data_IF_882008552175
#
_entry.id   IF_882008552175
#
_cell.length_a   1.000
_cell.length_b   1.000
_cell.length_c   1.000
_cell.angle_alpha   90.00
_cell.angle_beta   90.00
_cell.angle_gamma   90.00
#
_symmetry.space_group_name_H-M   'P 1'
#
loop_
_entity.id
_entity.type
_entity.pdbx_description
1 polymer ?
#
# COMPACT_ATOMS: atom_id res chain seq x y z
N UNK A 1 -21.51 -48.11 35.91
CA UNK A 1 -20.75 -46.62 35.53
C UNK A 1 -21.43 -46.18 33.94
N UNK A 2 -22.09 -45.52 33.95
CA UNK A 2 -22.43 -44.71 32.99
C UNK A 2 -21.85 -44.41 31.48
N UNK A 3 -22.27 -44.65 30.01
CA UNK A 3 -21.27 -43.96 29.27
C UNK A 3 -20.65 -42.95 28.93
N UNK A 4 -21.81 -41.78 29.46
CA UNK A 4 -21.38 -40.56 29.44
C UNK A 4 -20.25 -40.22 30.65
N UNK A 5 -20.32 -41.21 31.87
CA UNK A 5 -19.00 -40.80 32.63
C UNK A 5 -17.96 -40.76 32.07
N UNK A 6 -17.36 -41.95 31.55
CA UNK A 6 -16.83 -42.60 30.51
C UNK A 6 -15.89 -41.67 29.49
N UNK A 7 -17.07 -41.14 28.88
CA UNK A 7 -16.80 -39.81 27.91
C UNK A 7 -16.71 -38.61 27.85
N UNK A 8 -16.72 -38.73 29.61
CA UNK A 8 -16.33 -37.01 29.93
C UNK A 8 -15.05 -37.15 30.70
N UNK A 9 -14.37 -38.24 31.26
CA UNK A 9 -13.18 -38.71 31.65
C UNK A 9 -12.60 -38.54 30.72
N UNK A 10 -12.80 -39.10 29.62
CA UNK A 10 -11.83 -39.62 28.39
C UNK A 10 -11.84 -37.42 27.31
N UNK A 11 -12.75 -36.93 27.34
CA UNK A 11 -12.44 -35.63 26.86
C UNK A 11 -11.39 -34.82 28.09
N UNK A 12 -11.72 -35.08 29.59
CA UNK A 12 -10.80 -34.75 30.49
C UNK A 12 -9.47 -34.63 30.22
N UNK A 13 -9.19 -35.73 30.07
CA UNK A 13 -7.82 -36.22 29.64
C UNK A 13 -7.47 -35.93 28.65
N UNK A 14 -8.25 -36.21 27.67
CA UNK A 14 -7.52 -35.62 26.23
C UNK A 14 -7.23 -33.88 26.47
N UNK A 15 -8.03 -33.20 26.94
CA UNK A 15 -7.37 -31.62 27.33
C UNK A 15 -6.37 -31.37 27.89
N UNK A 16 -5.94 -32.17 28.76
CA UNK A 16 -5.33 -32.03 30.19
C UNK A 16 -3.64 -32.38 29.16
N UNK A 17 -3.72 -33.38 28.43
CA UNK A 17 -3.09 -33.89 27.34
C UNK A 17 -2.45 -32.86 26.46
N UNK A 18 -3.79 -31.87 25.95
CA UNK A 18 -3.64 -31.17 25.25
C UNK A 18 -2.59 -29.67 25.36
N UNK A 19 -3.33 -29.46 27.05
CA UNK A 19 -2.57 -28.54 27.56
C UNK A 19 -0.75 -28.60 27.75
N UNK A 20 -0.79 -29.77 28.44
CA UNK A 20 0.60 -30.23 28.99
C UNK A 20 1.77 -29.79 27.58
N UNK A 21 1.15 -31.06 26.43
CA UNK A 21 1.63 -30.65 25.28
C UNK A 21 2.21 -29.16 24.43
N UNK A 22 1.03 -28.02 25.06
CA UNK A 22 1.49 -26.52 24.85
C UNK A 22 2.62 -26.12 25.62
N UNK A 23 2.63 -26.73 27.04
CA UNK A 23 3.57 -25.93 28.30
C UNK A 23 4.72 -27.09 27.31
N UNK A 24 4.96 -27.78 27.53
CA UNK A 24 5.99 -28.77 26.61
C UNK A 24 6.75 -28.23 25.90
N UNK A 25 5.96 -28.22 24.49
CA UNK A 25 6.41 -27.45 23.31
C UNK A 25 6.00 -25.81 22.67
N UNK A 26 5.51 -24.81 23.68
CA UNK A 26 5.79 -23.39 23.88
C UNK A 26 6.30 -22.79 24.67
N UNK A 27 7.46 -23.28 24.49
CA UNK A 27 8.68 -22.63 25.25
C UNK A 27 9.84 -21.70 23.72
N UNK A 28 9.17 -20.42 24.10
CA UNK A 28 10.14 -19.96 22.65
C UNK A 28 11.57 -19.71 23.07
N UNK A 29 12.71 -20.36 22.66
CA UNK A 29 14.15 -20.10 23.00
C UNK A 29 14.48 -18.60 22.41
N UNK A 30 14.71 -18.16 23.74
CA UNK A 30 15.42 -16.12 23.40
C UNK A 30 16.53 -16.71 22.16
N UNK A 31 16.83 -15.83 20.88
CA UNK A 31 17.96 -16.10 20.62
C UNK A 31 18.82 -14.67 21.11
N UNK A 32 20.42 -15.84 21.46
CA UNK A 32 21.57 -14.61 22.26
C UNK A 32 21.84 -13.33 21.08
N UNK A 33 21.60 -12.51 21.99
CA UNK A 33 22.02 -11.03 21.53
C UNK A 33 23.49 -10.96 20.94
N UNK A 34 23.87 -11.12 19.67
CA UNK A 34 25.30 -10.81 19.00
C UNK A 34 25.42 -9.51 18.44
N UNK A 35 26.12 -9.02 19.68
CA UNK A 35 27.64 -8.23 19.72
C UNK A 35 27.51 -6.60 18.56
N UNK A 36 27.14 -5.61 19.51
CA UNK A 36 27.21 -4.18 19.12
C UNK A 36 28.64 -3.86 18.39
N UNK A 37 28.58 -3.51 17.31
CA UNK A 37 29.89 -2.74 16.34
C UNK A 37 29.71 -1.54 17.03
N UNK A 38 30.85 -1.50 17.32
CA UNK A 38 30.94 0.69 17.79
C UNK A 38 30.92 1.20 16.51
N UNK A 39 30.30 2.59 16.41
CA UNK A 39 30.63 3.51 15.30
C UNK A 39 31.92 4.11 15.64
N UNK A 40 32.46 4.16 14.72
CA UNK A 40 34.01 5.28 14.98
C UNK A 40 33.19 6.90 15.04
N UNK A 41 33.79 7.84 15.93
CA UNK A 41 34.18 8.95 15.68
C UNK A 41 34.66 9.87 14.37
N UNK A 42 34.35 10.99 14.69
CA UNK A 42 33.73 12.21 13.09
C UNK A 42 34.85 12.97 12.18
N UNK A 43 35.12 13.31 11.45
CA UNK A 43 35.94 13.87 10.96
C UNK A 43 35.61 14.30 9.63
N UNK A 44 35.00 15.32 9.27
CA UNK A 44 34.32 15.88 8.17
C UNK A 44 33.75 17.41 8.44
N UNK A 45 35.01 18.54 8.43
CA UNK A 45 34.62 19.69 8.36
C UNK A 45 32.94 20.36 7.71
N UNK A 46 31.96 20.55 8.21
CA UNK A 46 30.55 21.00 7.64
C UNK A 46 31.22 22.88 7.05
N UNK A 47 31.52 22.50 5.97
CA UNK A 47 31.88 23.96 5.31
C UNK A 47 29.99 24.82 4.72
N UNK A 48 29.98 25.63 5.50
CA UNK A 48 28.70 27.04 4.90
C UNK A 48 29.23 27.31 3.63
N UNK A 49 27.89 27.74 2.84
CA UNK A 49 27.99 28.51 1.19
C UNK A 49 27.78 30.26 2.21
N UNK A 50 28.94 30.66 2.13
CA UNK A 50 28.69 32.28 2.57
C UNK A 50 28.47 33.30 0.54
N UNK A 51 27.44 33.68 0.63
CA UNK A 51 26.77 34.49 -0.17
C UNK A 51 27.91 35.86 -0.03
N UNK A 52 28.23 36.00 -1.36
CA UNK A 52 29.43 37.24 -0.83
C UNK A 52 28.48 38.38 -1.39
N UNK A 53 29.10 38.77 -0.51
CA UNK A 53 29.08 40.37 -0.27
C UNK A 53 30.30 41.18 -1.34
N UNK A 54 29.59 41.90 -2.19
CA UNK A 54 30.31 42.82 -3.24
C UNK A 54 29.56 44.37 -3.05
N UNK A 55 29.80 45.05 -2.60
CA UNK A 55 30.27 46.85 -2.74
C UNK A 55 31.12 46.56 -2.37
N UNK A 56 31.37 48.29 -3.83
CA UNK A 56 31.08 48.89 -4.79
C UNK A 56 32.25 49.73 -5.62
N UNK A 57 32.00 50.73 -6.64
CA UNK A 57 30.89 51.57 -6.41
C UNK A 57 30.81 52.37 -7.87
N UNK A 58 29.93 53.36 -7.75
CA UNK A 58 29.97 54.88 -8.59
C UNK A 58 29.73 55.06 -9.92
N UNK A 59 29.01 55.20 -10.78
CA UNK A 59 28.29 56.22 -11.51
C UNK A 59 27.23 56.20 -11.98
N UNK A 60 26.45 57.46 -12.17
CA UNK A 60 25.66 57.80 -13.40
C UNK A 60 23.98 57.81 -13.42
N UNK A 61 23.75 58.85 -12.69
CA UNK A 61 22.02 59.27 -13.55
C UNK A 61 20.70 58.58 -13.45
N UNK A 62 19.62 59.60 -13.05
CA UNK A 62 18.62 59.39 -12.62
C UNK A 62 17.66 58.92 -13.91
N UNK A 63 16.53 58.00 -13.13
CA UNK A 63 15.29 58.74 -13.60
C UNK A 63 13.83 58.17 -12.76
N UNK A 64 13.11 59.03 -12.19
CA UNK A 64 11.41 58.86 -11.97
C UNK A 64 10.77 57.46 -11.17
N UNK A 65 10.34 57.46 -9.81
CA UNK A 65 9.03 56.74 -9.21
C UNK A 65 7.77 57.36 -9.66
N UNK A 66 7.06 56.00 -10.22
CA UNK A 66 5.80 55.91 -9.45
C UNK A 66 5.24 55.47 -8.68
N UNK A 67 5.07 56.17 -7.76
CA UNK A 67 4.03 55.50 -6.51
C UNK A 67 2.54 54.91 -6.89
N UNK A 68 2.04 53.82 -6.76
CA UNK A 68 0.92 53.11 -6.49
C UNK A 68 0.82 52.05 -5.38
N UNK A 69 0.54 52.59 -3.86
CA UNK A 69 0.08 51.80 -3.19
C UNK A 69 -1.11 51.09 -3.62
N UNK A 70 -0.83 49.67 -4.01
CA UNK A 70 -1.55 48.57 -4.49
C UNK A 70 -1.38 47.42 -3.56
N UNK A 71 -2.18 47.18 -2.76
CA UNK A 71 -2.46 46.00 -1.45
C UNK A 71 -2.55 44.72 -2.54
N UNK A 72 -1.17 44.35 -2.24
CA UNK A 72 -0.71 42.99 -2.62
C UNK A 72 -1.98 42.04 -1.65
N UNK A 73 -3.51 42.11 -2.63
CA UNK A 73 -3.93 40.49 -2.25
C UNK A 73 -3.34 39.25 -2.54
N UNK A 74 -2.47 38.59 -1.57
CA UNK A 74 -1.59 37.34 -2.23
C UNK A 74 -2.59 36.34 -2.85
N UNK A 75 -2.19 36.48 -3.96
CA UNK A 75 -3.28 35.31 -4.71
C UNK A 75 -3.16 34.20 -3.80
N UNK A 76 -4.34 33.80 -3.45
CA UNK A 76 -4.65 32.68 -2.43
C UNK A 76 -3.97 31.36 -3.42
N UNK A 77 -3.05 30.56 -2.65
CA UNK A 77 -2.04 29.87 -3.55
C UNK A 77 -3.48 28.59 -3.98
N UNK A 78 -3.34 27.84 -5.07
CA UNK A 78 -4.25 26.91 -5.73
C UNK A 78 -4.11 25.64 -4.80
N UNK A 79 -3.60 25.75 -3.66
CA UNK A 79 -4.13 24.35 -2.88
C UNK A 79 -5.66 23.60 -2.67
N UNK A 80 -6.50 24.62 -3.01
CA UNK A 80 -7.30 24.70 -3.08
C UNK A 80 -8.09 23.55 -4.07
N UNK A 81 -7.79 23.94 -5.27
CA UNK A 81 -7.79 23.66 -7.00
C UNK A 81 -6.76 21.80 -6.71
N UNK A 82 -5.59 22.21 -6.30
CA UNK A 82 -4.99 20.64 -5.94
C UNK A 82 -5.13 19.92 -5.19
N UNK A 83 -5.86 19.83 -4.16
CA UNK A 83 -6.46 19.26 -3.19
C UNK A 83 -8.00 18.20 -3.80
N UNK A 84 -8.71 19.10 -4.55
CA UNK A 84 -9.48 18.67 -5.07
C UNK A 84 -9.26 17.83 -6.25
N UNK A 85 -8.21 18.27 -7.54
CA UNK A 85 -7.75 17.21 -8.29
C UNK A 85 -7.19 15.84 -7.61
N UNK A 86 -6.50 16.06 -6.50
CA UNK A 86 -5.97 14.55 -5.59
C UNK A 86 -7.49 13.78 -5.40
N UNK A 87 -8.43 14.30 -5.12
CA UNK A 87 -10.06 13.50 -4.41
C UNK A 87 -10.52 12.35 -5.68
N UNK A 88 -9.99 13.29 -6.90
CA UNK A 88 -10.43 12.24 -8.07
C UNK A 88 -9.42 11.22 -8.52
N UNK A 89 -8.48 11.11 -8.05
CA UNK A 89 -7.48 10.75 -8.90
C UNK A 89 -7.44 8.78 -8.36
N UNK A 90 -7.63 8.20 -8.93
CA UNK A 90 -7.95 6.51 -8.99
C UNK A 90 -9.00 6.38 -8.80
N UNK A 91 -10.22 7.36 -8.80
CA UNK A 91 -11.45 6.98 -9.45
C UNK A 91 -11.69 5.98 -10.87
N UNK A 92 -12.50 5.19 -10.47
CA UNK A 92 -12.99 4.18 -11.66
C UNK A 92 -13.79 4.65 -12.47
N UNK A 93 -13.85 4.87 -14.03
CA UNK A 93 -14.59 5.31 -14.63
C UNK A 93 -16.22 4.68 -14.72
N UNK A 94 -16.38 3.20 -13.97
CA UNK A 94 -17.52 2.56 -13.60
C UNK A 94 -17.35 1.73 -12.70
N UNK A 95 -18.42 1.94 -11.88
CA UNK A 95 -18.54 1.31 -10.76
C UNK A 95 -18.91 -0.26 -10.83
N UNK A 96 -18.80 -1.00 -12.02
CA UNK A 96 -19.04 -2.20 -12.73
C UNK A 96 -17.77 -3.03 -12.32
N UNK A 97 -18.01 -4.57 -12.24
CA UNK A 97 -16.94 -5.56 -11.43
C UNK A 97 -17.56 -6.40 -11.86
N UNK A 98 -16.27 -7.46 -12.83
CA UNK A 98 -17.04 -8.83 -12.67
C UNK A 98 -16.36 -9.80 -11.72
N UNK A 99 -15.02 -9.55 -11.19
CA UNK A 99 -13.80 -10.37 -10.60
C UNK A 99 -13.44 -8.93 -9.91
N UNK A 100 -12.63 -9.57 -8.51
CA UNK A 100 -11.86 -8.92 -7.63
C UNK A 100 -10.65 -9.36 -7.58
N UNK A 101 -9.65 -9.39 -7.42
CA UNK A 101 -8.49 -10.19 -6.91
C UNK A 101 -7.68 -8.98 -5.56
N UNK A 102 -7.72 -10.18 -4.68
CA UNK A 102 -6.95 -9.67 -3.01
C UNK A 102 -5.67 -10.31 -2.82
N UNK A 103 -4.79 -9.56 -2.58
CA UNK A 103 -3.72 -9.61 -1.27
C UNK A 103 -3.67 -8.83 0.10
N UNK A 104 -3.01 -9.50 0.70
CA UNK A 104 -2.53 -8.81 1.94
C UNK A 104 -1.24 -8.84 2.10
N UNK A 105 -1.19 -7.72 2.60
CA UNK A 105 0.51 -7.29 3.79
C UNK A 105 -0.23 -7.56 5.15
N UNK A 106 0.59 -8.77 6.18
CA UNK A 106 0.07 -8.24 7.25
C UNK A 106 1.19 -8.28 8.12
N UNK A 107 1.06 -7.26 9.26
CA UNK A 107 2.25 -7.71 10.09
C UNK A 107 2.70 -8.87 10.94
N UNK A 108 3.83 -9.04 11.19
CA UNK A 108 4.73 -10.19 12.24
C UNK A 108 3.54 -10.86 13.78
N UNK A 109 3.52 -11.52 13.93
CA UNK A 109 2.88 -11.83 15.22
C UNK A 109 3.14 -10.91 16.14
N UNK A 110 2.03 -10.11 17.21
CA UNK A 110 2.61 -9.66 17.90
C UNK A 110 2.89 -7.98 17.42
N UNK A 111 2.86 -7.78 16.54
CA UNK A 111 3.38 -6.39 15.57
C UNK A 111 2.00 -5.31 15.27
N UNK A 112 1.94 -4.31 14.80
CA UNK A 112 1.25 -3.64 13.78
C UNK A 112 1.80 -3.07 12.52
N UNK A 113 1.47 -2.29 11.44
CA UNK A 113 1.79 -1.68 10.59
C UNK A 113 1.50 -0.32 11.18
N UNK A 114 2.04 0.49 11.34
CA UNK A 114 2.73 2.09 11.68
C UNK A 114 2.04 3.04 10.23
N UNK A 115 0.97 3.87 10.60
CA UNK A 115 0.73 4.35 9.25
C UNK A 115 1.22 5.43 8.30
N UNK A 116 2.67 5.73 9.45
CA UNK A 116 3.93 6.69 8.90
C UNK A 116 4.49 5.64 7.78
N UNK A 117 4.63 4.53 7.95
CA UNK A 117 5.59 3.64 7.95
C UNK A 117 4.76 2.82 6.16
N UNK A 118 3.37 3.20 6.26
CA UNK A 118 2.56 2.68 5.18
C UNK A 118 2.59 3.17 3.94
N UNK A 119 2.84 5.21 4.53
CA UNK A 119 2.45 5.83 3.63
C UNK A 119 4.05 6.07 2.67
N UNK A 120 5.01 6.03 3.38
CA UNK A 120 6.29 5.75 2.86
C UNK A 120 6.90 4.80 1.85
N UNK A 121 6.63 3.70 2.17
CA UNK A 121 6.49 2.61 1.54
C UNK A 121 5.33 2.21 0.30
N UNK A 122 4.05 2.76 0.27
CA UNK A 122 3.40 3.41 -0.88
C UNK A 122 3.96 3.80 -1.64
N UNK A 123 4.51 5.36 -1.15
CA UNK A 123 5.20 6.36 -1.98
C UNK A 123 6.11 5.50 -2.65
N UNK A 124 7.13 5.02 -1.86
CA UNK A 124 8.11 4.38 -2.54
C UNK A 124 8.04 3.26 -3.60
N UNK A 125 6.67 2.70 -3.44
CA UNK A 125 6.05 1.57 -4.80
C UNK A 125 5.27 2.01 -6.15
N UNK A 126 5.01 3.56 -5.71
CA UNK A 126 4.42 4.28 -6.75
C UNK A 126 3.35 4.00 -6.18
N UNK A 127 2.29 4.25 -5.23
CA UNK A 127 1.19 4.35 -5.42
C UNK A 127 0.87 5.61 -4.77
N UNK A 128 -0.03 6.39 -5.19
CA UNK A 128 -0.74 7.61 -4.66
C UNK A 128 -1.67 8.01 -4.10
N UNK A 129 -1.90 8.65 -3.41
CA UNK A 129 -3.00 8.69 -2.23
C UNK A 129 -4.29 9.26 -2.98
N UNK A 130 -5.38 9.18 -3.10
CA UNK A 130 -6.65 10.07 -3.67
C UNK A 130 -8.06 9.14 -3.17
N UNK A 131 -8.88 8.99 -4.14
CA UNK A 131 -10.47 8.85 -4.21
C UNK A 131 -10.65 7.66 -2.90
N UNK A 132 -11.61 8.19 -2.31
CA UNK A 132 -12.06 7.02 -1.03
C UNK A 132 -11.17 7.01 0.22
N UNK A 133 -10.14 8.25 0.39
CA UNK A 133 -8.81 8.26 1.22
C UNK A 133 -7.96 7.13 0.82
N UNK A 134 -7.88 6.45 0.12
CA UNK A 134 -7.06 5.20 -0.08
C UNK A 134 -5.71 5.27 -1.19
N UNK A 135 -4.97 4.56 -1.32
CA UNK A 135 -3.95 4.90 -2.30
C UNK A 135 -4.32 3.90 -3.56
N UNK A 136 -3.61 4.29 -4.15
CA UNK A 136 -4.30 3.65 -6.26
C UNK A 136 -2.71 3.80 -6.35
N UNK A 137 -2.96 2.72 -7.84
CA UNK A 137 -1.85 2.70 -8.76
C UNK A 137 -2.11 2.89 -9.35
N UNK A 138 -1.79 3.99 -10.43
CA UNK A 138 -2.45 4.65 -11.95
C UNK A 138 -1.57 4.28 -12.83
N UNK A 139 -2.10 4.31 -14.33
CA UNK A 139 -1.45 3.43 -15.50
C UNK A 139 -0.99 5.30 -15.75
N UNK A 140 0.38 5.21 -16.11
CA UNK A 140 1.37 5.94 -15.56
C UNK A 140 1.07 6.89 -17.62
N UNK A 141 0.69 8.05 -17.38
CA UNK A 141 0.66 9.31 -17.96
C UNK A 141 -0.94 8.93 -18.71
N UNK A 142 -1.70 8.26 -17.85
CA UNK A 142 -2.98 8.34 -17.98
C UNK A 142 -4.04 8.18 -16.79
N UNK A 143 -3.77 8.99 -15.77
CA UNK A 143 -4.31 8.65 -14.47
C UNK A 143 -6.06 9.01 -14.83
N UNK A 144 -6.51 9.78 -16.25
CA UNK A 144 -8.53 9.38 -15.74
C UNK A 144 -8.83 8.42 -16.03
N UNK A 145 -7.88 7.19 -16.51
CA UNK A 145 -8.25 5.65 -16.83
C UNK A 145 -8.47 4.99 -15.50
N UNK A 146 -8.74 5.20 -14.52
CA UNK A 146 -8.53 4.93 -13.19
C UNK A 146 -7.64 4.15 -12.59
N UNK A 147 -7.79 3.61 -11.39
CA UNK A 147 -6.28 2.88 -10.91
C UNK A 147 -6.56 1.57 -11.62
N UNK A 148 -5.20 0.77 -11.99
CA UNK A 148 -4.73 -0.44 -11.73
C UNK A 148 -5.19 -1.12 -11.16
N UNK A 149 -4.71 -0.68 -9.33
CA UNK A 149 -4.90 -1.24 -8.37
C UNK A 149 -5.29 -0.22 -7.15
N UNK A 150 -5.98 -0.75 -6.14
CA UNK A 150 -5.98 0.09 -4.58
C UNK A 150 -5.63 -0.65 -3.42
N UNK A 151 -5.06 0.44 -2.87
CA UNK A 151 -4.91 -0.43 -1.21
C UNK A 151 -5.63 0.11 0.02
N UNK A 152 -6.16 -0.35 0.54
CA UNK A 152 -7.18 -0.22 1.72
C UNK A 152 -6.36 -0.56 3.29
N UNK A 153 -6.79 0.27 4.26
CA UNK A 153 -6.74 -0.33 5.72
C UNK A 153 -7.50 -1.65 5.81
N UNK A 154 -7.48 -2.98 7.01
CA UNK A 154 -8.46 -3.88 7.00
C UNK A 154 -9.34 -3.55 8.19
N UNK A 155 -8.97 -2.61 8.93
CA UNK A 155 -9.99 -1.59 9.69
C UNK A 155 -10.76 -0.63 10.06
N UNK A 156 -11.97 -0.80 9.88
CA UNK A 156 -13.04 -0.08 9.77
C UNK A 156 -12.33 1.33 10.02
N UNK A 157 -12.64 2.97 9.08
CA UNK A 157 -13.10 2.83 7.86
C UNK A 157 -13.00 1.96 6.61
N UNK A 158 -11.36 1.86 6.47
CA UNK A 158 -10.76 0.98 6.08
C UNK A 158 -9.63 2.23 4.95
N UNK A 159 -10.07 3.50 5.17
CA UNK A 159 -9.41 4.79 4.17
C UNK A 159 -8.02 5.01 5.52
N UNK A 160 -7.25 6.03 5.07
CA UNK A 160 -6.22 6.14 5.49
C UNK A 160 -6.38 7.66 6.02
N UNK A 161 -6.46 7.83 7.53
CA UNK A 161 -6.36 9.59 7.55
C UNK A 161 -5.02 10.55 7.61
N UNK A 162 -4.74 11.12 6.54
CA UNK A 162 -4.07 11.71 6.67
C UNK A 162 -3.64 12.59 7.79
N UNK A 163 -4.91 13.17 8.50
CA UNK A 163 -4.27 14.16 9.79
C UNK A 163 -3.61 14.05 10.68
N UNK A 164 -4.48 12.42 10.87
CA UNK A 164 -3.90 11.37 12.25
C UNK A 164 -3.28 10.25 11.93
N UNK A 165 -2.36 10.45 10.76
CA UNK A 165 -1.65 9.35 10.49
C UNK A 165 -0.26 8.74 11.14
N UNK A 166 0.23 9.32 12.14
CA UNK A 166 0.82 8.99 13.36
C UNK A 166 0.43 8.23 13.96
N UNK A 167 -1.09 8.22 14.55
CA UNK A 167 -1.76 7.81 15.82
C UNK A 167 -1.84 5.73 14.90
N UNK A 168 -2.23 5.74 13.68
CA UNK A 168 -2.86 5.01 13.18
C UNK A 168 -2.20 3.72 13.38
N UNK A 169 -2.92 2.70 13.44
CA UNK A 169 -2.56 1.07 13.26
C UNK A 169 -2.55 0.63 12.79
N UNK A 170 -2.40 -0.57 12.00
CA UNK A 170 -3.39 -1.69 11.61
C UNK A 170 -2.58 -3.25 11.34
N UNK A 171 -3.15 -4.10 11.58
CA UNK A 171 -3.00 -5.27 11.98
C UNK A 171 -2.27 -6.06 10.23
N UNK A 172 -2.86 -5.52 9.28
CA UNK A 172 -2.21 -5.51 8.12
C UNK A 172 -3.18 -4.55 6.99
N UNK A 173 -2.69 -4.62 6.02
CA UNK A 173 -3.36 -3.56 4.52
C UNK A 173 -3.81 -4.61 3.35
N UNK A 174 -4.74 -4.16 2.54
CA UNK A 174 -5.66 -4.91 1.51
C UNK A 174 -5.41 -4.15 0.09
N UNK A 175 -4.27 -5.30 -0.23
CA UNK A 175 -4.58 -4.81 -2.23
C UNK A 175 -5.49 -5.55 -3.00
N UNK A 176 -6.60 -4.79 -3.79
CA UNK A 176 -6.94 -5.31 -4.71
C UNK A 176 -7.33 -4.72 -6.01
N UNK A 177 -7.14 -5.78 -6.97
CA UNK A 177 -7.62 -5.04 -8.25
C UNK A 177 -9.32 -5.77 -8.65
N UNK A 178 -9.63 -4.65 -9.35
CA UNK A 178 -10.88 -4.98 -9.75
C UNK A 178 -11.33 -4.60 -11.39
N UNK A 179 -11.90 -5.79 -11.73
CA UNK A 179 -11.59 -5.98 -13.37
C UNK A 179 -12.85 -5.73 -13.50
N UNK A 180 -13.49 -5.62 -15.12
CA UNK A 180 -12.39 -4.60 -15.75
C UNK A 180 -11.53 -3.64 -15.70
N UNK A 181 -10.39 -4.04 -15.68
CA UNK A 181 -9.05 -2.48 -14.90
C UNK A 181 -8.61 -1.89 -16.45
N UNK A 182 -7.91 -0.80 -16.09
CA UNK A 182 -7.83 0.16 -17.79
C UNK A 182 -6.26 -1.07 -18.58
N UNK A 183 -6.17 -1.95 -17.75
CA UNK A 183 -5.04 -3.06 -18.58
C UNK A 183 -5.97 -4.17 -18.76
N UNK A 184 -5.00 -5.23 -19.44
CA UNK A 184 -5.36 -6.86 -19.02
C UNK A 184 -5.19 -7.19 -18.13
N UNK A 185 -6.22 -8.55 -17.50
CA UNK A 185 -6.17 -8.67 -15.83
C UNK A 185 -4.94 -9.01 -16.11
N UNK A 186 -4.05 -9.83 -16.34
CA UNK A 186 -2.92 -10.23 -16.30
C UNK A 186 -1.63 -9.57 -16.51
N UNK A 187 -1.82 -7.83 -17.01
CA UNK A 187 -0.82 -6.89 -16.90
C UNK A 187 -0.57 -6.21 -15.45
N UNK A 188 -2.53 -5.97 -15.48
CA UNK A 188 -2.57 -5.89 -13.90
C UNK A 188 -1.94 -6.25 -12.46
N UNK A 189 -2.04 -7.28 -13.06
CA UNK A 189 -1.47 -8.80 -11.89
C UNK A 189 -0.11 -8.64 -11.67
N UNK A 190 1.15 -8.06 -13.13
CA UNK A 190 2.16 -8.39 -13.26
C UNK A 190 2.91 -7.05 -13.13
N UNK A 191 1.91 -5.89 -12.30
CA UNK A 191 2.17 -4.64 -11.59
C UNK A 191 1.60 -4.79 -10.36
N UNK A 192 0.80 -5.48 -10.39
CA UNK A 192 0.08 -6.13 -8.42
C UNK A 192 0.95 -6.65 -7.55
N UNK A 193 1.48 -7.88 -7.99
CA UNK A 193 2.08 -8.56 -7.34
C UNK A 193 3.41 -8.10 -6.85
N UNK A 194 4.82 -7.74 -7.83
CA UNK A 194 5.74 -6.80 -7.54
C UNK A 194 5.62 -6.17 -6.49
N UNK A 195 4.28 -5.21 -6.62
CA UNK A 195 4.47 -3.65 -5.34
C UNK A 195 3.83 -4.19 -4.27
N UNK A 196 3.47 -5.26 -4.05
CA UNK A 196 2.23 -5.98 -2.99
C UNK A 196 4.11 -7.00 -2.13
N UNK A 197 4.78 -7.52 -2.64
CA UNK A 197 5.75 -8.02 -2.71
C UNK A 197 6.50 -7.13 -1.69
N UNK A 198 6.92 -6.03 -2.76
CA UNK A 198 8.15 -5.07 -2.50
C UNK A 198 7.72 -3.88 -0.66
N UNK A 199 5.99 -4.36 -0.66
CA UNK A 199 5.12 -3.73 0.52
C UNK A 199 5.35 -4.46 1.80
N UNK A 200 5.62 -5.61 1.36
CA UNK A 200 6.11 -7.23 2.59
C UNK A 200 7.56 -6.65 3.14
N UNK A 201 8.26 -6.57 1.94
CA UNK A 201 9.73 -5.89 2.34
C UNK A 201 10.01 -4.73 3.45
N UNK A 202 9.19 -3.66 2.56
CA UNK A 202 9.67 -2.70 3.30
C UNK A 202 8.95 -1.98 4.45
N UNK A 203 8.22 -2.62 4.72
CA UNK A 203 7.01 -3.11 6.17
C UNK A 203 7.66 -4.23 7.36
N UNK A 204 8.41 -4.82 6.72
CA UNK A 204 8.90 -6.50 7.52
C UNK A 204 7.44 -7.56 7.57
N UNK A 205 6.42 -6.92 6.76
CA UNK A 205 5.37 -8.22 6.55
C UNK A 205 5.07 -9.33 6.23
N UNK A 206 4.49 -10.18 5.98
CA UNK A 206 4.03 -11.32 5.24
C UNK A 206 2.75 -11.02 4.13
N UNK A 207 3.29 -10.94 3.21
CA UNK A 207 2.48 -11.14 2.19
C UNK A 207 1.01 -12.40 2.24
N UNK A 208 0.09 -11.97 1.84
CA UNK A 208 -0.99 -13.21 2.30
C UNK A 208 -2.11 -13.32 1.15
N UNK A 209 -2.66 -14.68 0.88
CA UNK A 209 -3.70 -14.46 -0.24
C UNK A 209 -5.11 -14.09 0.29
N UNK A 210 -5.67 -14.12 -0.42
CA UNK A 210 -7.56 -14.30 -0.37
C UNK A 210 -7.77 -14.88 0.95
N UNK A 211 -7.52 -15.73 1.20
CA UNK A 211 -7.64 -17.28 2.29
C UNK A 211 -6.95 -16.65 3.48
N UNK A 212 -6.02 -15.85 3.38
CA UNK A 212 -5.27 -15.46 4.84
C UNK A 212 -3.78 -16.04 4.92
N UNK A 213 -3.61 -17.32 3.62
CA UNK A 213 -2.36 -18.36 3.71
C UNK A 213 -1.31 -17.41 3.03
N UNK A 214 0.47 -17.59 3.51
CA UNK A 214 1.16 -16.77 2.94
C UNK A 214 1.47 -17.48 1.62
N UNK A 215 1.44 -15.96 0.79
CA UNK A 215 1.34 -16.26 -0.80
C UNK A 215 2.79 -16.74 -1.72
N UNK A 216 2.54 -18.47 -2.16
CA UNK A 216 3.20 -19.82 -2.49
C UNK A 216 3.29 -19.22 -3.89
N UNK A 217 4.63 -19.92 -4.15
CA UNK A 217 4.54 -19.53 -5.67
C UNK A 217 3.69 -20.67 -6.49
N UNK A 218 2.66 -21.28 -6.07
CA UNK A 218 1.83 -22.36 -6.77
C UNK A 218 0.70 -21.29 -6.75
N UNK A 219 0.25 -20.48 -6.05
CA UNK A 219 -0.85 -19.53 -5.88
C UNK A 219 -0.71 -18.58 -6.61
N UNK A 220 0.27 -18.09 -6.92
CA UNK A 220 0.98 -17.37 -7.54
C UNK A 220 0.69 -17.45 -8.83
N UNK A 221 1.27 -18.69 -9.55
CA UNK A 221 0.97 -19.22 -10.64
C UNK A 221 -0.77 -19.53 -11.02
N UNK A 222 -1.58 -20.08 -10.28
CA UNK A 222 -2.91 -20.41 -10.39
C UNK A 222 -3.34 -19.45 -10.53
N UNK A 223 -3.65 -18.26 -9.79
CA UNK A 223 -4.26 -16.52 -9.88
C UNK A 223 -4.07 -16.01 -11.21
N UNK A 224 -2.54 -16.09 -11.66
CA UNK A 224 -2.01 -16.24 -13.13
C UNK A 224 -2.86 -16.38 -14.29
N UNK A 225 -3.03 -18.15 -14.23
CA UNK A 225 -3.75 -18.72 -15.38
C UNK A 225 -5.27 -18.25 -14.70
N UNK A 226 -5.95 -17.94 -13.56
CA UNK A 226 -7.20 -17.52 -13.85
C UNK A 226 -7.45 -15.94 -14.56
N UNK A 227 -6.58 -15.03 -14.33
CA UNK A 227 -6.48 -14.20 -15.14
C UNK A 227 -6.01 -14.19 -16.68
N UNK A 228 -5.29 -14.88 -16.99
CA UNK A 228 -5.29 -15.65 -18.64
C UNK A 228 -6.59 -15.86 -18.98
N UNK A 229 -7.42 -16.97 -18.48
CA UNK A 229 -9.10 -17.22 -18.59
C UNK A 229 -9.37 -16.12 -18.67
N UNK A 230 -9.64 -15.24 -18.03
CA UNK A 230 -10.28 -14.25 -17.62
C UNK A 230 -10.19 -12.93 -18.97
N UNK A 231 -8.84 -13.09 -19.62
CA UNK A 231 -9.08 -12.14 -20.59
C UNK A 231 -8.87 -12.78 -21.85
N UNK A 232 -9.02 -14.32 -22.04
CA UNK A 232 -9.34 -14.81 -23.08
C UNK A 232 -10.90 -14.71 -23.32
N UNK A 233 -11.64 -14.67 -22.76
CA UNK A 233 -13.25 -14.80 -22.11
C UNK A 233 -13.81 -13.44 -23.06
N UNK A 234 -13.16 -12.19 -22.29
CA UNK A 234 -13.12 -10.82 -22.74
C UNK A 234 -12.84 -10.76 -23.61
N UNK A 235 -11.94 -11.06 -24.18
CA UNK A 235 -11.32 -10.33 -25.83
C UNK A 235 -11.71 -11.55 -26.77
N UNK A 236 -12.27 -12.79 -26.44
CA UNK A 236 -13.62 -13.39 -27.61
C UNK A 236 -14.43 -12.81 -28.29
N UNK A 237 -14.32 -12.19 -29.49
CA UNK A 237 -15.46 -11.58 -30.08
C UNK A 237 -17.04 -12.50 -30.15
N UNK A 238 -17.80 -11.82 -29.75
CA UNK A 238 -19.38 -11.87 -29.78
C UNK A 238 -19.27 -13.66 -31.24
N UNK A 239 -19.65 -14.61 -30.93
CA UNK A 239 -19.74 -15.65 -32.19
C UNK A 239 -20.90 -15.24 -32.90
N UNK A 240 -20.83 -14.18 -34.25
CA UNK A 240 -21.53 -14.34 -35.02
C UNK A 240 -21.98 -15.88 -35.34
N UNK A 241 -22.50 -16.12 -35.46
CA UNK A 241 -23.58 -17.51 -35.87
C UNK A 241 -23.09 -17.29 -37.25
N UNK A 242 -22.43 -18.35 -37.87
CA UNK A 242 -21.89 -18.58 -39.04
C UNK A 242 -23.32 -18.60 -39.99
N UNK A 243 -22.78 -18.00 -41.27
CA UNK A 243 -24.21 -17.86 -41.63
C UNK A 243 -24.54 -19.49 -42.39
N UNK A 244 -25.92 -19.63 -42.47
CA UNK A 244 -26.60 -20.72 -42.76
C UNK A 244 -26.27 -20.64 -44.50
N UNK A 245 -25.72 -21.14 -44.84
CA UNK A 245 -25.39 -21.15 -46.68
C UNK A 245 -26.34 -22.64 -46.86
#
# INVERSE_FOLDING_TARGET
MSDMAMLRIGILAAGLLLIAAIFLFGRPKKPTQGRRVEPADPAAPRREPSLGDAAAPADGDAIAAPDQDGALGQPELGLSAAEAANAELGKRPSQDFDKIVSLYVAARAGQVLRGEDIVVAAEKTGLVFGHMSVFHRLVEGHPERGPIFSMASIMKPGSFDMAHIREMETPAIAFFLTLPAPLTALDAWEKMLPTVQRMGELLDGVVLDDSRNALGRQRIAHIRDELRAYDRQHQAPPLTKAPRW
#
